data_IF_644035205551
#
_entry.id   IF_644035205551
#
_cell.length_a   1.000
_cell.length_b   1.000
_cell.length_c   1.000
_cell.angle_alpha   90.00
_cell.angle_beta   90.00
_cell.angle_gamma   90.00
#
_symmetry.space_group_name_H-M   'P 1'
#
loop_
_entity.id
_entity.type
_entity.pdbx_description
1 polymer ?
#
# COMPACT_ATOMS: atom_id res chain seq x y z
N UNK A 1 -10.37 17.46 25.77
CA UNK A 1 -9.58 17.91 26.98
C UNK A 1 -9.76 19.72 26.79
N UNK A 2 -10.68 20.24 27.92
CA UNK A 2 -11.10 21.59 27.53
C UNK A 2 -12.22 22.05 27.74
N UNK A 3 -13.12 20.53 28.46
CA UNK A 3 -14.41 21.02 29.26
C UNK A 3 -15.42 21.24 28.28
N UNK A 4 -15.23 21.26 27.13
CA UNK A 4 -16.80 21.85 26.10
C UNK A 4 -16.18 22.89 25.39
N UNK A 5 -16.93 23.70 24.53
CA UNK A 5 -16.81 25.17 24.14
C UNK A 5 -17.75 25.73 24.61
N UNK A 6 -16.72 27.06 25.23
CA UNK A 6 -17.88 27.82 25.71
C UNK A 6 -16.80 29.39 25.05
N UNK A 7 -17.80 30.75 25.45
CA UNK A 7 -17.44 31.76 24.83
C UNK A 7 -17.40 32.75 26.01
N UNK A 8 -16.24 33.90 25.41
CA UNK A 8 -16.32 35.12 26.28
C UNK A 8 -17.78 36.26 26.23
N UNK A 9 -17.68 36.72 27.54
CA UNK A 9 -19.26 37.61 27.10
C UNK A 9 -20.25 37.03 27.28
N UNK A 10 -20.63 35.92 27.78
CA UNK A 10 -22.16 35.37 28.06
C UNK A 10 -21.65 34.45 29.43
N UNK A 11 -22.69 33.93 30.00
CA UNK A 11 -23.04 32.74 30.71
C UNK A 11 -22.64 31.89 31.17
N UNK A 12 -22.31 31.23 29.66
CA UNK A 12 -20.97 29.71 29.41
C UNK A 12 -20.39 29.36 30.05
N UNK A 13 -20.28 28.07 30.19
CA UNK A 13 -18.74 27.27 30.92
C UNK A 13 -18.71 26.07 30.42
N UNK A 14 -17.81 25.38 30.81
CA UNK A 14 -17.82 23.91 30.23
C UNK A 14 -18.14 23.23 30.80
N UNK A 15 -19.04 22.31 30.17
CA UNK A 15 -20.27 21.42 30.52
C UNK A 15 -19.30 20.10 30.70
N UNK A 16 -18.59 19.59 30.08
CA UNK A 16 -17.97 18.09 30.07
C UNK A 16 -16.66 18.11 31.32
N UNK A 17 -16.71 16.99 31.64
CA UNK A 17 -15.87 16.16 32.74
C UNK A 17 -14.40 16.42 31.71
N UNK A 18 -13.38 16.87 32.97
CA UNK A 18 -12.26 16.97 32.43
C UNK A 18 -11.46 15.87 32.78
N UNK A 19 -10.48 14.97 31.85
CA UNK A 19 -9.79 14.32 31.82
C UNK A 19 -8.26 15.09 31.57
N UNK A 20 -7.23 15.16 32.15
CA UNK A 20 -6.09 15.21 32.33
C UNK A 20 -5.38 14.99 30.96
N UNK A 21 -4.83 15.55 30.35
CA UNK A 21 -3.51 15.42 29.18
C UNK A 21 -2.39 16.64 29.20
N UNK A 22 -1.25 16.05 29.31
CA UNK A 22 -0.32 16.90 28.78
C UNK A 22 0.69 16.44 27.87
N UNK A 23 1.49 16.88 27.57
CA UNK A 23 3.06 16.19 26.89
C UNK A 23 3.97 17.35 26.58
N UNK A 24 5.22 17.56 26.46
CA UNK A 24 6.23 18.23 26.18
C UNK A 24 6.20 18.81 24.90
N UNK A 25 6.09 18.28 23.99
CA UNK A 25 6.12 18.17 22.36
C UNK A 25 4.37 18.65 22.23
N UNK A 26 3.27 18.59 22.81
CA UNK A 26 2.10 18.68 22.42
C UNK A 26 2.28 20.28 21.62
N UNK A 27 1.73 20.43 20.55
CA UNK A 27 1.70 21.98 19.71
C UNK A 27 3.22 22.28 19.90
N UNK A 28 3.90 21.56 19.18
CA UNK A 28 5.72 21.74 18.55
C UNK A 28 5.39 22.49 17.47
N UNK A 29 6.07 23.93 17.46
CA UNK A 29 5.41 25.35 16.37
C UNK A 29 6.13 24.32 15.03
N UNK A 30 7.14 23.43 15.02
CA UNK A 30 7.42 23.11 13.76
C UNK A 30 6.26 22.24 13.17
N UNK A 31 5.76 21.46 14.32
CA UNK A 31 4.82 20.14 13.80
C UNK A 31 3.25 21.39 13.30
N UNK A 32 3.18 22.20 13.96
CA UNK A 32 2.00 22.41 13.35
C UNK A 32 2.15 23.19 12.30
N UNK A 33 3.34 24.42 12.09
CA UNK A 33 4.04 25.15 10.58
C UNK A 33 3.99 23.74 9.54
N UNK A 34 4.24 22.63 9.52
CA UNK A 34 4.36 21.65 8.63
C UNK A 34 3.24 21.11 8.09
N UNK A 35 2.10 20.91 8.95
CA UNK A 35 0.70 20.59 9.41
C UNK A 35 -0.19 21.35 8.74
N UNK A 36 -0.18 23.04 9.13
CA UNK A 36 -0.46 23.78 8.09
C UNK A 36 -0.39 24.08 6.41
N UNK A 37 0.90 23.70 6.15
CA UNK A 37 1.81 23.45 5.36
C UNK A 37 1.22 22.15 4.51
N UNK A 38 0.72 21.38 5.10
CA UNK A 38 0.48 20.08 4.61
C UNK A 38 -0.66 20.41 3.84
N UNK A 39 -1.67 20.69 5.00
CA UNK A 39 -3.47 21.25 4.61
C UNK A 39 -3.51 21.92 3.46
N UNK A 40 -2.96 22.97 3.63
CA UNK A 40 -2.95 24.24 2.76
C UNK A 40 -3.15 23.84 1.15
N UNK A 41 -1.55 22.70 0.77
CA UNK A 41 -1.00 22.36 -0.07
C UNK A 41 -2.52 21.12 -0.86
N UNK A 42 -2.95 20.40 0.28
CA UNK A 42 -3.45 19.25 0.02
C UNK A 42 -5.36 19.73 -0.38
N UNK A 43 -5.70 21.11 -0.13
CA UNK A 43 -7.13 22.26 0.20
C UNK A 43 -6.44 22.66 -1.56
N UNK A 44 -5.51 23.06 -2.10
CA UNK A 44 -5.23 23.41 -3.25
C UNK A 44 -5.19 22.98 -3.93
N UNK A 45 -4.86 21.34 -4.25
CA UNK A 45 -4.47 20.64 -5.10
C UNK A 45 -5.27 19.24 -5.08
N UNK A 46 -6.31 19.05 -4.65
CA UNK A 46 -7.38 17.85 -4.24
C UNK A 46 -8.33 18.17 -5.24
N UNK A 47 -8.95 17.05 -5.75
CA UNK A 47 -8.85 15.86 -5.56
C UNK A 47 -7.45 14.78 -6.52
N UNK A 48 -7.05 16.12 -7.45
CA UNK A 48 -5.90 15.37 -8.32
C UNK A 48 -5.07 15.01 -8.00
N UNK A 49 -4.40 15.69 -6.90
CA UNK A 49 -3.07 14.88 -6.49
C UNK A 49 -3.08 13.47 -5.66
N UNK A 50 -4.56 13.33 -5.07
CA UNK A 50 -4.41 11.92 -4.47
C UNK A 50 -4.74 11.32 -5.49
N UNK A 51 -5.53 11.67 -6.92
CA UNK A 51 -5.98 10.09 -7.78
C UNK A 51 -4.52 10.19 -9.07
N UNK A 52 -3.84 10.79 -8.90
CA UNK A 52 -2.41 11.07 -9.63
C UNK A 52 -1.66 9.51 -8.70
N UNK A 53 -1.57 9.78 -7.66
CA UNK A 53 -0.42 8.50 -6.94
C UNK A 53 -1.60 7.94 -6.89
N UNK A 54 -2.96 7.17 -6.53
CA UNK A 54 -3.43 6.00 -6.84
C UNK A 54 -3.77 5.44 -8.26
N UNK A 55 -3.59 5.95 -9.22
CA UNK A 55 -3.87 5.83 -10.67
C UNK A 55 -2.27 5.02 -10.82
N UNK A 56 -1.16 5.57 -10.51
CA UNK A 56 0.23 5.35 -10.41
C UNK A 56 0.43 3.73 -9.53
N UNK A 57 -0.56 3.59 -8.80
CA UNK A 57 -0.39 2.54 -7.59
C UNK A 57 -1.06 1.50 -8.41
N UNK A 58 -2.32 2.08 -9.03
CA UNK A 58 -3.02 1.05 -9.14
C UNK A 58 -2.58 0.38 -10.75
N UNK A 59 -2.01 1.15 -11.83
CA UNK A 59 -1.05 0.78 -12.55
C UNK A 59 -0.10 -0.58 -12.35
N UNK A 60 0.82 -0.06 -11.18
CA UNK A 60 1.92 -0.96 -10.81
C UNK A 60 1.00 -2.23 -10.40
N UNK A 61 0.33 -2.35 -9.64
CA UNK A 61 -0.59 -3.38 -8.81
C UNK A 61 -1.20 -4.29 -10.32
N UNK A 62 -1.61 -3.31 -11.15
CA UNK A 62 -2.29 -4.12 -12.27
C UNK A 62 -1.28 -5.05 -12.94
N UNK A 63 -0.32 -4.25 -13.30
CA UNK A 63 1.14 -4.05 -14.05
C UNK A 63 1.66 -6.10 -13.75
N UNK A 64 2.35 -6.00 -12.49
CA UNK A 64 2.63 -6.57 -11.38
C UNK A 64 1.51 -7.97 -11.54
N UNK A 65 0.37 -8.11 -11.08
CA UNK A 65 -0.27 -9.00 -10.73
C UNK A 65 -0.62 -9.78 -12.37
N UNK A 66 -0.76 -9.17 -13.42
CA UNK A 66 -0.59 -9.63 -14.62
C UNK A 66 0.20 -10.56 -14.49
N UNK A 67 1.46 -9.83 -14.61
CA UNK A 67 2.61 -10.46 -14.79
C UNK A 67 3.13 -12.17 -13.93
N UNK A 68 2.45 -12.20 -12.67
CA UNK A 68 2.45 -12.90 -12.07
C UNK A 68 1.56 -14.12 -11.89
N UNK A 69 0.03 -13.85 -13.10
CA UNK A 69 -0.75 -14.80 -12.96
C UNK A 69 0.09 -15.32 -14.27
N UNK A 70 0.87 -14.65 -15.42
CA UNK A 70 1.02 -15.46 -16.44
C UNK A 70 2.19 -16.39 -16.21
N UNK A 71 2.81 -16.13 -15.12
CA UNK A 71 3.87 -17.15 -14.57
C UNK A 71 3.71 -18.15 -13.60
N UNK A 72 2.54 -17.63 -12.91
CA UNK A 72 1.87 -18.95 -12.34
C UNK A 72 2.70 -18.87 -10.83
N UNK A 73 2.97 -17.32 -10.66
CA UNK A 73 3.60 -17.08 -8.63
C UNK A 73 2.21 -16.93 -8.12
N UNK A 74 2.17 -17.18 -6.81
CA UNK A 74 0.73 -17.47 -5.77
C UNK A 74 1.73 -15.90 -5.05
N UNK A 75 1.69 -14.91 -5.69
CA UNK A 75 1.70 -13.50 -4.87
C UNK A 75 1.05 -12.99 -5.32
N UNK A 76 0.77 -11.61 -5.11
CA UNK A 76 -0.37 -10.60 -6.01
C UNK A 76 -0.10 -9.67 -5.08
N UNK A 77 -0.13 -8.60 -5.82
CA UNK A 77 -0.40 -6.89 -5.25
C UNK A 77 -1.76 -6.66 -4.75
N UNK A 78 -1.64 -6.49 -3.41
CA UNK A 78 -2.84 -5.72 -3.21
C UNK A 78 -2.76 -4.34 -2.94
N UNK A 79 -3.73 -3.22 -3.42
CA UNK A 79 -3.75 -1.88 -3.01
C UNK A 79 -4.94 -1.19 -2.90
N UNK A 80 -4.62 -0.45 -1.86
CA UNK A 80 -5.49 0.93 -1.41
C UNK A 80 -5.30 2.40 -1.53
N UNK A 81 -5.71 3.02 -2.18
CA UNK A 81 -5.43 4.63 -2.28
C UNK A 81 -3.87 4.53 -3.23
N UNK A 82 -2.58 5.01 -2.24
CA UNK A 82 -1.06 5.04 -2.70
C UNK A 82 -0.31 3.81 -1.58
N UNK A 83 -0.86 3.25 -0.92
CA UNK A 83 -0.51 2.07 -0.24
C UNK A 83 -0.81 0.78 -1.20
N UNK A 84 0.63 0.19 -1.02
CA UNK A 84 0.36 -1.45 -1.78
C UNK A 84 0.74 -2.56 -0.75
N UNK A 85 0.37 -3.54 -1.07
CA UNK A 85 1.59 -4.77 -0.41
C UNK A 85 2.00 -6.20 -1.24
N UNK A 86 2.68 -6.71 -1.52
CA UNK A 86 2.89 -8.11 -2.03
C UNK A 86 1.75 -9.55 -0.68
N UNK A 87 1.03 -9.96 -1.61
CA UNK A 87 0.39 -10.60 -0.29
C UNK A 87 0.40 -12.04 -0.91
N UNK A 88 1.51 -12.93 -0.58
CA UNK A 88 1.32 -14.23 -0.82
C UNK A 88 0.42 -15.15 -0.51
N UNK A 89 0.01 -16.34 -0.98
CA UNK A 89 -0.62 -17.36 -0.92
C UNK A 89 -0.49 -18.90 -0.99
N UNK A 90 -1.98 -19.93 -0.55
CA UNK A 90 -1.67 -21.04 -1.02
C UNK A 90 -0.52 -21.34 -0.27
N UNK A 91 0.26 -22.45 -1.29
CA UNK A 91 1.59 -22.75 -0.53
C UNK A 91 2.72 -22.25 -0.07
N UNK A 92 2.46 -20.39 -0.13
CA UNK A 92 3.57 -19.35 0.56
C UNK A 92 2.59 -18.56 1.14
N UNK A 93 1.41 -19.24 1.72
CA UNK A 93 0.89 -18.09 2.88
C UNK A 93 1.98 -17.28 3.92
N UNK A 94 1.23 -16.60 3.80
CA UNK A 94 2.32 -15.75 4.96
C UNK A 94 2.50 -16.31 6.58
N UNK A 95 1.19 -17.31 6.54
CA UNK A 95 1.29 -18.34 8.09
C UNK A 95 2.06 -19.18 7.73
N UNK A 96 2.64 -19.75 6.75
CA UNK A 96 3.85 -20.41 6.77
C UNK A 96 5.16 -20.01 6.48
N UNK A 97 5.25 -18.75 6.69
CA UNK A 97 6.62 -18.46 6.43
C UNK A 97 7.55 -18.92 5.58
N UNK A 98 7.23 -18.54 4.06
CA UNK A 98 7.86 -18.91 3.06
C UNK A 98 9.56 -18.01 3.08
N UNK A 99 10.61 -18.58 2.74
CA UNK A 99 11.70 -18.07 2.65
C UNK A 99 11.80 -16.84 1.53
N UNK A 100 10.81 -17.10 0.18
CA UNK A 100 10.86 -16.58 -0.73
C UNK A 100 10.59 -15.03 -0.84
N UNK A 101 9.31 -14.75 0.14
CA UNK A 101 9.12 -13.40 0.27
C UNK A 101 9.60 -12.74 1.32
N UNK A 102 10.78 -12.87 2.19
CA UNK A 102 12.25 -12.45 2.53
C UNK A 102 13.15 -11.81 1.06
N UNK A 103 13.80 -13.26 0.70
CA UNK A 103 14.57 -13.06 -0.39
C UNK A 103 13.94 -12.08 -1.48
N UNK A 104 12.96 -12.07 -2.14
CA UNK A 104 12.27 -11.31 -3.17
C UNK A 104 12.69 -9.63 -2.07
N UNK A 105 12.22 -9.59 -1.52
CA UNK A 105 12.25 -7.83 -0.51
C UNK A 105 13.81 -7.54 -0.44
N UNK A 106 14.55 -8.76 -0.10
CA UNK A 106 16.08 -8.37 0.05
C UNK A 106 17.04 -8.18 -2.01
N UNK A 107 16.37 -8.74 -3.08
CA UNK A 107 16.62 -8.98 -3.85
C UNK A 107 15.56 -7.43 -4.42
N UNK A 108 14.88 -7.01 -4.35
CA UNK A 108 14.62 -5.44 -4.38
C UNK A 108 15.24 -4.50 -3.96
N UNK A 109 16.12 -4.54 -2.60
CA UNK A 109 16.83 -3.44 -1.94
C UNK A 109 18.35 -3.81 -2.90
N UNK A 110 18.55 -4.64 -3.13
CA UNK A 110 19.71 -4.98 -4.49
C UNK A 110 19.86 -4.72 -5.23
N UNK A 111 18.22 -4.07 -6.25
CA UNK A 111 18.09 -3.79 -6.84
C UNK A 111 17.44 -1.68 -7.15
N UNK A 112 17.78 -1.29 -5.95
CA UNK A 112 17.94 -0.06 -5.52
C UNK A 112 16.30 0.42 -4.98
N UNK A 113 15.26 -0.22 -5.17
CA UNK A 113 14.26 -0.75 -4.59
C UNK A 113 14.27 -0.61 -2.69
N UNK A 114 13.89 0.27 -2.52
CA UNK A 114 13.73 0.68 -0.75
C UNK A 114 12.66 -0.25 -0.28
N UNK A 115 12.77 -1.66 0.48
CA UNK A 115 11.69 -1.87 1.25
C UNK A 115 12.34 -1.96 2.77
N UNK A 116 10.81 -0.83 3.61
CA UNK A 116 11.38 -1.27 5.05
C UNK A 116 10.92 -3.19 5.50
N UNK A 117 11.44 -3.59 6.13
CA UNK A 117 11.30 -4.68 6.86
C UNK A 117 9.57 -4.95 7.22
N UNK A 118 8.52 -3.89 7.39
CA UNK A 118 7.09 -4.32 7.78
C UNK A 118 6.73 -4.54 6.28
N UNK A 119 7.54 -4.41 5.35
CA UNK A 119 6.88 -4.88 3.79
C UNK A 119 5.70 -4.04 3.58
N UNK A 120 5.21 -3.03 4.18
CA UNK A 120 3.69 -2.20 3.49
C UNK A 120 5.01 -0.83 2.58
N UNK A 121 4.15 -0.85 1.64
CA UNK A 121 4.89 0.21 0.20
C UNK A 121 3.78 1.30 0.29
N UNK A 122 4.55 2.51 -0.09
CA UNK A 122 3.59 3.55 -0.80
C UNK A 122 4.07 4.14 -1.59
N UNK A 123 3.34 4.74 -2.81
CA UNK A 123 4.00 5.74 -3.82
C UNK A 123 3.83 7.04 -3.05
N UNK A 124 4.79 7.76 -3.13
CA UNK A 124 3.84 9.30 -3.02
C UNK A 124 4.21 9.74 -4.41
N UNK A 125 3.71 11.63 -4.18
CA UNK A 125 3.10 12.81 -5.46
C UNK A 125 4.15 12.65 -6.00
N UNK A 126 5.75 12.31 -5.60
CA UNK A 126 7.08 12.80 -6.30
C UNK A 126 7.55 11.34 -7.24
N UNK A 127 6.67 10.12 -7.01
CA UNK A 127 6.71 9.26 -8.58
C UNK A 127 5.83 9.61 -9.36
N UNK A 128 7.45 8.88 -10.65
CA UNK A 128 6.74 9.53 -11.93
C UNK A 128 6.41 7.98 -12.31
N UNK A 129 5.87 8.24 -13.83
CA UNK A 129 5.82 6.64 -14.33
C UNK A 129 6.73 6.12 -14.39
N UNK A 130 8.06 6.95 -14.82
CA UNK A 130 9.32 6.32 -15.06
C UNK A 130 9.94 5.28 -13.59
N UNK A 131 9.32 5.57 -12.29
CA UNK A 131 9.88 5.02 -11.21
C UNK A 131 8.73 4.01 -11.09
N UNK A 132 7.53 4.22 -11.53
CA UNK A 132 6.82 2.98 -11.95
C UNK A 132 7.24 1.85 -12.56
N UNK A 133 7.74 2.28 -13.76
CA UNK A 133 8.55 1.50 -14.54
C UNK A 133 9.68 0.57 -14.01
N UNK A 134 10.89 1.11 -13.61
CA UNK A 134 11.99 0.67 -12.68
C UNK A 134 11.56 0.10 -11.41
N UNK A 135 10.28 0.34 -10.56
CA UNK A 135 9.80 -1.09 -9.03
C UNK A 135 9.36 -1.98 -10.51
N UNK A 136 8.09 -2.31 -11.83
CA UNK A 136 7.59 -3.44 -12.16
C UNK A 136 9.27 -4.12 -12.74
N UNK A 137 10.05 -3.61 -13.41
CA UNK A 137 11.44 -4.49 -13.88
C UNK A 137 12.30 -5.23 -12.81
N UNK A 138 12.08 -4.13 -11.52
CA UNK A 138 13.24 -5.06 -10.45
C UNK A 138 12.63 -5.97 -9.92
N UNK A 139 10.85 -5.65 -9.95
CA UNK A 139 10.06 -6.70 -9.35
C UNK A 139 9.92 -8.39 -10.46
N UNK A 140 9.67 -7.91 -11.64
CA UNK A 140 9.92 -9.02 -12.95
C UNK A 140 11.24 -9.70 -12.55
N UNK A 141 12.55 -8.87 -12.48
CA UNK A 141 13.75 -9.27 -12.45
C UNK A 141 14.10 -9.82 -10.76
N UNK A 142 13.74 -9.83 -10.12
CA UNK A 142 14.00 -10.24 -8.66
C UNK A 142 12.79 -11.87 -8.90
N UNK A 143 11.90 -11.77 -9.16
CA UNK A 143 11.26 -13.25 -9.66
C UNK A 143 11.58 -13.94 -10.37
N UNK A 144 11.98 -13.76 -11.38
CA UNK A 144 12.77 -14.29 -12.24
C UNK A 144 13.98 -14.92 -11.85
N UNK A 145 14.89 -14.08 -11.07
CA UNK A 145 15.98 -14.47 -10.50
C UNK A 145 15.54 -16.09 -9.34
N UNK A 146 14.66 -15.36 -8.57
CA UNK A 146 14.07 -16.60 -7.34
C UNK A 146 13.73 -17.82 -8.39
N UNK A 147 12.73 -18.02 -9.29
CA UNK A 147 12.30 -18.59 -10.47
C UNK A 147 14.11 -19.69 -11.05
N UNK A 148 14.82 -19.08 -10.96
CA UNK A 148 15.92 -19.91 -11.90
C UNK A 148 16.78 -20.28 -10.54
N UNK A 149 17.08 -19.48 -9.64
CA UNK A 149 17.77 -20.56 -8.17
C UNK A 149 16.31 -21.38 -7.95
N UNK A 150 15.22 -21.68 -8.04
CA UNK A 150 15.24 -23.33 -7.69
C UNK A 150 13.84 -22.49 -6.20
N UNK A 151 13.43 -21.29 -6.62
CA UNK A 151 12.50 -21.06 -5.45
C UNK A 151 11.46 -20.76 -6.66
N UNK A 152 9.91 -21.06 -5.71
CA UNK A 152 8.54 -21.22 -6.40
C UNK A 152 8.35 -22.82 -7.13
N UNK A 153 9.13 -23.45 -7.14
CA UNK A 153 9.17 -24.65 -7.48
C UNK A 153 7.76 -25.22 -7.12
N UNK A 154 6.78 -24.95 -6.17
CA UNK A 154 5.87 -25.46 -6.44
C UNK A 154 4.53 -24.90 -6.53
N UNK A 155 4.82 -23.67 -7.18
CA UNK A 155 3.84 -22.70 -7.34
C UNK A 155 2.94 -23.93 -8.94
N UNK A 156 2.03 -23.95 -8.36
CA UNK A 156 0.85 -24.16 -9.70
C UNK A 156 0.34 -23.15 -10.58
N UNK A 157 0.60 -23.41 -11.88
CA UNK A 157 -0.47 -22.51 -12.45
C UNK A 157 -1.29 -22.44 -12.20
N UNK A 158 -2.10 -21.30 -11.57
CA UNK A 158 -3.81 -21.17 -11.12
C UNK A 158 -4.13 -21.43 -12.69
N UNK A 159 -4.98 -22.52 -12.43
CA UNK A 159 -6.31 -22.93 -13.85
C UNK A 159 -7.49 -22.70 -13.82
N UNK A 160 -7.51 -21.57 -15.16
CA UNK A 160 -8.51 -21.09 -15.40
C UNK A 160 -10.16 -21.45 -15.31
N UNK A 161 -10.47 -21.86 -14.33
CA UNK A 161 -12.12 -22.61 -14.41
C UNK A 161 -12.33 -21.88 -15.48
N UNK A 162 -12.96 -22.73 -16.59
CA UNK A 162 -13.80 -22.41 -17.74
C UNK A 162 -15.42 -22.46 -17.13
N UNK A 163 -15.95 -21.09 -16.99
CA UNK A 163 -17.59 -21.62 -16.68
C UNK A 163 -18.07 -21.89 -17.89
N UNK A 164 -18.69 -23.34 -17.32
CA UNK A 164 -19.61 -24.02 -17.71
C UNK A 164 -21.05 -23.18 -17.54
N UNK A 165 -21.40 -22.58 -19.00
CA UNK A 165 -22.69 -21.86 -19.01
C UNK A 165 -24.02 -22.98 -18.69
N UNK A 166 -24.09 -23.06 -17.38
CA UNK A 166 -25.66 -23.78 -17.09
C UNK A 166 -26.76 -23.30 -18.98
N UNK A 167 -27.34 -24.11 -19.04
CA UNK A 167 -28.59 -23.63 -19.68
C UNK A 167 -29.53 -23.31 -18.97
N UNK A 168 -30.14 -22.10 -19.28
CA UNK A 168 -31.80 -21.99 -18.54
C UNK A 168 -32.67 -22.66 -18.61
N UNK A 169 -32.80 -23.33 -17.59
CA UNK A 169 -33.77 -23.94 -17.45
C UNK A 169 -35.53 -22.77 -17.56
N UNK A 170 -36.43 -22.92 -18.73
CA UNK A 170 -37.63 -22.25 -18.94
C UNK A 170 -38.40 -23.12 -17.72
N UNK A 171 -39.05 -22.22 -16.95
CA UNK A 171 -40.41 -22.27 -16.62
C UNK A 171 -40.47 -21.10 -16.32
#
# INVERSE_FOLDING_TARGET
>A
VGGGFWQYGDDSHPQTELTAFGGTFCRHPLALAACRAVLLHLRENSPTIQEKVNQLTHRLATEVNQFFQEIGIPIRVVNFGSLFRFEPFGAYSIFLQPIELPLFYYLLNLKGIYTWEKRVCFLSTCHTNEDIDKVIVAVKEAITELQQAGFFANAKRPQVKKEEKKPLSED
#
